data_IF_776228188927
#
_entry.id   IF_776228188927
#
_cell.length_a   1.000
_cell.length_b   1.000
_cell.length_c   1.000
_cell.angle_alpha   90.00
_cell.angle_beta   90.00
_cell.angle_gamma   90.00
#
_symmetry.space_group_name_H-M   'P 1'
#
loop_
_entity.id
_entity.type
_entity.pdbx_description
1 polymer ?
#
# COMPACT_ATOMS: atom_id res chain seq x y z
N UNK A 1 45.80 -2.84 -2.14
CA UNK A 1 45.31 -2.66 -0.98
C UNK A 1 43.50 -2.13 -0.99
N UNK A 2 43.08 -1.73 -2.04
CA UNK A 2 42.16 -0.77 -2.63
C UNK A 2 40.71 -2.27 -2.42
N UNK A 3 41.59 -3.02 -3.72
CA UNK A 3 40.93 -4.11 -4.48
C UNK A 3 40.34 -4.97 -3.54
N UNK A 4 41.54 -5.35 -2.37
CA UNK A 4 40.86 -6.46 -1.68
C UNK A 4 39.54 -6.43 -0.90
N UNK A 5 39.67 -4.71 -0.35
CA UNK A 5 38.18 -4.39 0.11
C UNK A 5 37.36 -4.39 -0.46
N UNK A 6 37.57 -3.86 -1.76
CA UNK A 6 36.12 -4.34 -2.14
C UNK A 6 35.70 -5.35 -2.85
N UNK A 7 36.46 -6.62 -2.33
CA UNK A 7 36.35 -7.94 -2.96
C UNK A 7 35.48 -8.56 -1.65
N UNK A 8 35.75 -8.27 -0.21
CA UNK A 8 35.55 -8.52 0.80
C UNK A 8 33.92 -7.66 0.87
N UNK A 9 33.72 -6.63 0.76
CA UNK A 9 32.19 -6.37 0.97
C UNK A 9 31.28 -6.85 -0.63
N UNK A 10 31.82 -6.96 -1.38
CA UNK A 10 31.35 -7.95 -2.43
C UNK A 10 30.32 -9.18 -2.16
N UNK A 11 31.37 -10.16 -1.13
CA UNK A 11 30.85 -11.30 -0.69
C UNK A 11 30.38 -11.57 0.64
N UNK A 12 30.34 -10.28 1.39
CA UNK A 12 29.11 -9.86 2.64
C UNK A 12 27.93 -9.87 2.63
N UNK A 13 27.70 -9.46 0.94
CA UNK A 13 26.23 -8.70 0.42
C UNK A 13 25.63 -10.28 -0.34
N UNK A 14 26.37 -11.12 -0.50
CA UNK A 14 25.99 -12.28 -0.97
C UNK A 14 25.14 -13.40 0.14
N UNK A 15 25.69 -13.68 1.01
CA UNK A 15 25.20 -14.49 2.50
C UNK A 15 23.65 -14.17 2.59
N UNK A 16 23.43 -13.07 2.80
CA UNK A 16 22.27 -12.69 2.98
C UNK A 16 20.87 -12.89 3.10
N UNK A 17 21.13 -13.68 1.36
CA UNK A 17 19.64 -13.97 1.15
C UNK A 17 19.09 -15.81 0.90
N UNK A 18 19.84 -16.19 2.00
CA UNK A 18 19.63 -17.84 2.05
C UNK A 18 18.97 -18.27 3.70
N UNK A 19 18.19 -17.16 4.61
CA UNK A 19 17.81 -17.41 5.71
C UNK A 19 16.35 -17.53 5.42
N UNK A 20 15.96 -18.96 5.05
CA UNK A 20 14.50 -19.76 4.92
C UNK A 20 14.89 -20.65 6.02
N UNK A 21 13.97 -20.02 7.27
CA UNK A 21 14.18 -21.11 8.10
C UNK A 21 12.64 -21.30 9.19
N UNK A 22 12.11 -22.48 9.32
CA UNK A 22 10.48 -23.28 9.17
C UNK A 22 9.64 -22.59 10.56
N UNK A 23 8.40 -22.41 10.49
CA UNK A 23 7.68 -21.68 11.30
C UNK A 23 7.69 -23.32 12.15
N UNK A 24 7.63 -23.63 13.15
CA UNK A 24 7.59 -24.69 14.00
C UNK A 24 5.85 -24.99 14.56
N UNK A 25 5.24 -25.97 13.83
CA UNK A 25 4.21 -26.45 14.10
C UNK A 25 3.73 -26.66 15.43
N UNK A 26 3.28 -26.15 16.27
CA UNK A 26 3.18 -26.46 17.55
C UNK A 26 1.55 -27.51 17.47
N UNK A 27 1.77 -28.99 17.82
CA UNK A 27 0.57 -29.68 17.68
C UNK A 27 -0.16 -29.49 19.29
N UNK A 28 -1.59 -29.27 19.18
CA UNK A 28 -2.81 -28.84 20.20
C UNK A 28 -2.83 -30.41 20.30
N UNK A 29 -3.28 -31.00 20.75
CA UNK A 29 -4.38 -32.13 21.41
C UNK A 29 -5.26 -31.97 20.82
N UNK A 30 -5.70 -33.09 20.40
CA UNK A 30 -7.03 -32.99 19.95
C UNK A 30 -8.63 -33.88 20.74
N UNK A 31 -9.70 -33.21 20.97
CA UNK A 31 -10.76 -33.32 21.56
C UNK A 31 -11.90 -34.00 20.69
N UNK A 32 -12.47 -35.45 21.06
CA UNK A 32 -12.90 -36.11 20.11
C UNK A 32 -14.83 -35.60 19.50
N UNK A 33 -14.89 -34.63 19.67
CA UNK A 33 -16.24 -34.14 19.15
C UNK A 33 -16.57 -33.32 18.24
N UNK A 34 -15.58 -32.46 17.79
CA UNK A 34 -16.20 -31.72 16.24
C UNK A 34 -15.40 -32.18 15.23
N UNK A 35 -16.12 -31.94 13.57
CA UNK A 35 -15.50 -32.45 12.52
C UNK A 35 -14.44 -30.95 12.07
N UNK A 36 -13.67 -30.70 13.21
CA UNK A 36 -12.52 -29.65 13.12
C UNK A 36 -11.61 -29.67 11.85
N UNK A 37 -12.38 -30.62 10.46
CA UNK A 37 -11.49 -30.03 9.48
C UNK A 37 -12.48 -29.89 7.90
N UNK A 38 -13.47 -29.07 8.25
CA UNK A 38 -14.18 -28.69 7.26
C UNK A 38 -13.39 -27.49 7.27
N UNK A 39 -11.97 -27.30 6.66
CA UNK A 39 -11.19 -26.27 5.40
C UNK A 39 -12.30 -25.78 5.30
N UNK A 40 -12.58 -23.99 5.74
CA UNK A 40 -12.32 -23.20 4.53
C UNK A 40 -12.45 -23.05 2.85
N UNK A 41 -13.11 -23.38 2.23
CA UNK A 41 -12.54 -23.09 0.89
C UNK A 41 -11.62 -22.03 0.63
N UNK A 42 -10.52 -22.19 0.56
CA UNK A 42 -9.79 -20.63 0.07
C UNK A 42 -10.02 -19.95 -0.51
N UNK A 43 -10.57 -20.43 -1.87
CA UNK A 43 -11.21 -20.06 -2.88
C UNK A 43 -12.52 -18.78 -2.49
N UNK A 44 -13.11 -19.15 -1.25
CA UNK A 44 -14.38 -18.62 -0.98
C UNK A 44 -13.98 -17.54 0.49
N UNK A 45 -12.98 -17.40 1.20
CA UNK A 45 -12.57 -17.11 2.29
C UNK A 45 -11.50 -15.08 1.84
N UNK A 46 -13.15 -14.55 1.51
CA UNK A 46 -13.02 -13.20 1.29
C UNK A 46 -11.84 -12.71 0.19
N UNK A 47 -12.54 -11.30 -0.27
CA UNK A 47 -11.97 -11.15 -1.34
C UNK A 47 -10.33 -10.28 -0.70
N UNK A 48 -9.30 -10.90 -1.51
CA UNK A 48 -7.47 -10.56 -1.02
C UNK A 48 -7.49 -9.10 -0.40
N UNK A 49 -7.40 -9.25 0.89
CA UNK A 49 -7.19 -7.47 1.14
C UNK A 49 -6.09 -6.87 0.32
N UNK A 50 -6.83 -5.89 -0.86
CA UNK A 50 -5.78 -5.55 -1.55
C UNK A 50 -5.09 -4.70 -1.12
N UNK A 51 -4.04 -4.58 -0.61
CA UNK A 51 -2.78 -3.68 -0.20
C UNK A 51 -3.13 -2.21 -0.82
N UNK A 52 -3.64 -1.17 0.29
CA UNK A 52 -4.15 0.33 -0.04
C UNK A 52 -2.85 0.66 0.09
N UNK A 53 -2.30 1.47 -0.82
CA UNK A 53 -1.49 2.77 -0.43
C UNK A 53 -1.94 4.17 -0.33
N UNK A 54 -1.05 4.87 0.67
CA UNK A 54 -1.81 6.20 0.88
C UNK A 54 -0.78 7.10 0.03
N UNK A 55 -1.78 8.09 -0.47
CA UNK A 55 -0.71 9.35 -0.68
C UNK A 55 -1.07 10.63 0.01
N UNK A 56 -0.30 11.28 0.83
CA UNK A 56 -0.42 11.77 2.05
C UNK A 56 -0.53 13.80 1.34
N UNK A 57 -1.44 14.21 1.61
CA UNK A 57 -1.41 16.11 0.68
C UNK A 57 -1.56 16.62 2.45
N UNK A 58 -1.56 17.82 2.57
CA UNK A 58 -1.65 18.83 3.08
C UNK A 58 -2.70 19.14 3.77
N UNK A 59 -3.76 19.58 2.45
CA UNK A 59 -4.73 20.46 2.05
C UNK A 59 -6.04 19.25 1.73
N UNK A 60 -6.89 19.26 1.13
CA UNK A 60 -7.76 18.72 0.63
C UNK A 60 -7.44 18.93 -0.83
N UNK A 61 -6.99 19.92 -1.63
CA UNK A 61 -7.31 20.46 -2.81
C UNK A 61 -7.01 19.21 -3.56
N UNK A 62 -7.41 18.71 -4.95
CA UNK A 62 -7.43 18.19 -5.99
C UNK A 62 -7.78 16.75 -5.72
N UNK A 63 -8.15 16.08 -4.34
CA UNK A 63 -9.25 15.01 -4.56
C UNK A 63 -10.28 15.17 -3.52
N UNK A 64 -10.99 14.28 -3.35
CA UNK A 64 -12.31 14.74 -2.79
C UNK A 64 -12.17 13.45 -1.57
N UNK A 65 -11.78 13.73 -0.58
CA UNK A 65 -11.95 13.34 0.62
C UNK A 65 -13.47 12.88 1.44
N UNK A 66 -13.93 11.70 1.35
CA UNK A 66 -15.50 11.19 1.93
C UNK A 66 -16.07 11.44 0.61
N UNK A 67 -15.99 11.20 -0.50
CA UNK A 67 -16.73 11.59 -1.79
C UNK A 67 -16.41 9.62 -1.79
N UNK A 68 -17.46 8.65 -1.94
CA UNK A 68 -17.18 7.50 -1.93
C UNK A 68 -17.27 6.89 -3.51
N UNK A 69 -17.58 7.68 -4.18
CA UNK A 69 -17.17 7.65 -5.83
C UNK A 69 -15.56 7.41 -6.49
N UNK A 70 -15.02 8.46 -5.67
CA UNK A 70 -13.39 9.30 -5.53
C UNK A 70 -12.64 7.70 -4.78
N UNK A 71 -13.35 7.33 -3.49
CA UNK A 71 -12.95 6.54 -2.56
C UNK A 71 -12.41 5.50 -3.13
N UNK A 72 -13.98 4.89 -3.95
CA UNK A 72 -13.84 3.65 -4.36
C UNK A 72 -13.32 3.30 -5.40
N UNK A 73 -13.58 4.02 -6.04
CA UNK A 73 -12.34 4.27 -7.77
C UNK A 73 -10.75 4.42 -7.59
N UNK A 74 -10.42 4.99 -6.62
CA UNK A 74 -8.74 5.20 -6.17
C UNK A 74 -8.77 3.68 -5.35
N UNK A 75 -9.17 3.53 -4.74
CA UNK A 75 -9.26 2.10 -4.06
C UNK A 75 -8.82 0.92 -4.68
N UNK A 76 -9.88 0.76 -6.19
CA UNK A 76 -9.41 -0.12 -6.83
C UNK A 76 -8.43 0.30 -7.51
N UNK A 77 -7.73 1.30 -7.44
CA UNK A 77 -6.70 1.79 -8.04
C UNK A 77 -5.53 1.30 -7.16
N UNK A 78 -5.66 0.70 -5.79
CA UNK A 78 -5.09 0.29 -4.91
C UNK A 78 -4.17 1.84 -4.51
N UNK A 79 -4.72 2.63 -4.33
CA UNK A 79 -4.60 3.78 -3.61
C UNK A 79 -5.26 4.98 -2.77
N UNK A 80 -4.72 5.40 -2.08
CA UNK A 80 -6.33 6.06 -1.36
C UNK A 80 -5.65 7.54 -0.97
N UNK A 81 -6.35 8.66 -0.74
CA UNK A 81 -5.76 9.74 -0.96
C UNK A 81 -6.27 10.31 0.97
N UNK A 82 -5.00 10.55 1.61
CA UNK A 82 -5.40 11.25 2.95
C UNK A 82 -4.93 12.52 3.02
N UNK A 83 -6.22 13.41 3.43
CA UNK A 83 -5.83 14.97 4.14
C UNK A 83 -5.21 14.94 5.63
N UNK A 84 -3.67 15.28 5.89
CA UNK A 84 -3.47 15.25 6.81
C UNK A 84 -2.59 16.37 7.00
N UNK A 85 -3.06 17.58 8.03
CA UNK A 85 -2.03 18.58 8.28
C UNK A 85 -1.19 18.98 9.21
N UNK A 86 -0.07 19.62 9.38
CA UNK A 86 0.88 19.87 9.30
C UNK A 86 0.78 19.37 11.35
N UNK A 87 1.77 18.58 11.93
CA UNK A 87 1.82 18.61 13.01
C UNK A 87 1.55 17.46 13.57
N UNK A 88 0.63 16.16 12.76
CA UNK A 88 0.16 14.87 13.20
C UNK A 88 0.73 13.68 12.98
N UNK A 89 0.79 13.20 13.93
CA UNK A 89 1.66 12.08 14.37
C UNK A 89 2.33 11.25 13.08
N UNK A 90 1.71 10.96 12.49
CA UNK A 90 2.04 10.25 11.57
C UNK A 90 3.36 10.81 10.48
N UNK A 91 3.21 11.79 10.03
CA UNK A 91 4.34 13.08 9.43
C UNK A 91 4.49 14.25 9.90
N UNK A 92 5.53 14.06 10.61
CA UNK A 92 6.48 14.71 11.70
C UNK A 92 6.75 16.12 11.01
N UNK A 93 7.87 15.20 10.08
CA UNK A 93 8.80 16.11 8.55
C UNK A 93 8.05 15.89 7.38
N UNK A 94 8.37 17.00 6.64
CA UNK A 94 7.75 16.95 5.09
C UNK A 94 8.64 16.10 4.50
N UNK A 95 10.09 16.17 4.64
CA UNK A 95 11.21 14.92 3.98
C UNK A 95 10.27 13.90 3.46
N UNK A 96 9.97 13.22 4.94
CA UNK A 96 9.62 11.46 5.26
C UNK A 96 7.92 11.53 4.18
N UNK A 97 7.28 12.40 4.09
CA UNK A 97 6.29 12.75 3.74
C UNK A 97 6.46 12.67 1.98
N UNK A 98 7.00 13.19 1.62
CA UNK A 98 7.38 13.58 0.60
C UNK A 98 8.53 11.93 -0.12
N UNK A 99 9.36 11.47 0.67
CA UNK A 99 9.40 9.93 0.20
C UNK A 99 8.80 9.07 0.13
N UNK A 100 7.96 9.02 0.56
CA UNK A 100 6.57 7.69 1.42
C UNK A 100 5.89 8.02 -0.27
N UNK A 101 5.35 9.53 -0.23
CA UNK A 101 4.50 9.75 -1.56
C UNK A 101 5.32 9.35 -2.72
N UNK A 102 6.54 9.94 -3.02
CA UNK A 102 7.38 9.39 -4.19
C UNK A 102 7.67 7.77 -4.32
N UNK A 103 7.87 7.31 -3.35
CA UNK A 103 7.66 5.45 -3.08
C UNK A 103 6.22 5.35 -3.77
N UNK A 104 5.30 5.17 -3.59
CA UNK A 104 3.76 5.44 -3.99
C UNK A 104 3.48 5.92 -5.17
N UNK A 105 4.17 6.91 -5.55
CA UNK A 105 4.07 7.36 -6.82
C UNK A 105 4.93 6.92 -8.49
N UNK A 106 6.10 6.27 -7.94
CA UNK A 106 7.28 5.33 -8.43
C UNK A 106 6.35 4.10 -8.75
N UNK A 107 5.46 3.60 -7.54
CA UNK A 107 4.76 1.96 -7.88
C UNK A 107 3.74 2.36 -8.56
N UNK A 108 2.80 2.91 -8.08
CA UNK A 108 1.86 3.65 -9.31
C UNK A 108 2.39 3.68 -10.49
N UNK A 109 3.24 4.16 -11.04
CA UNK A 109 4.23 4.38 -12.43
C UNK A 109 4.20 2.73 -13.32
N UNK A 110 4.78 1.96 -12.33
CA UNK A 110 5.22 0.60 -12.86
C UNK A 110 4.06 0.04 -12.51
N UNK A 111 2.57 -0.06 -11.75
CA UNK A 111 1.29 -0.87 -11.59
C UNK A 111 0.85 -0.51 -12.76
N UNK A 112 0.10 0.80 -12.75
CA UNK A 112 -0.72 1.00 -13.70
C UNK A 112 -0.47 2.56 -14.57
N UNK A 113 0.80 2.28 -15.21
CA UNK A 113 1.41 3.12 -16.04
C UNK A 113 1.40 4.45 -15.98
N UNK A 114 2.32 5.17 -16.84
CA UNK A 114 2.94 7.31 -16.85
C UNK A 114 1.59 7.16 -16.81
N UNK A 115 0.47 7.20 -17.23
CA UNK A 115 -0.72 7.93 -17.41
C UNK A 115 -1.66 7.67 -15.83
N UNK A 116 -1.59 7.44 -15.10
CA UNK A 116 -2.03 6.96 -13.87
C UNK A 116 -2.75 8.34 -13.13
N UNK A 117 -1.71 9.01 -13.39
CA UNK A 117 -2.63 10.41 -12.94
C UNK A 117 -3.25 10.89 -13.61
N UNK A 118 -3.49 11.18 -14.96
CA UNK A 118 -4.64 11.38 -15.88
C UNK A 118 -5.99 10.61 -15.59
N UNK A 119 -5.58 9.33 -15.19
CA UNK A 119 -7.08 8.69 -14.70
C UNK A 119 -7.94 9.03 -13.75
N UNK A 120 -6.87 9.18 -12.63
CA UNK A 120 -7.28 10.04 -10.87
C UNK A 120 -7.48 11.47 -10.99
N UNK A 121 -7.69 12.02 -11.95
CA UNK A 121 -7.80 13.49 -12.37
C UNK A 121 -9.34 13.28 -13.39
N UNK A 122 -9.32 12.42 -13.78
CA UNK A 122 -10.84 11.81 -15.27
C UNK A 122 -11.60 11.68 -13.58
N UNK A 123 -11.12 10.54 -12.86
CA UNK A 123 -12.07 10.38 -11.77
C UNK A 123 -12.88 11.44 -10.70
N UNK A 124 -11.50 12.41 -10.60
CA UNK A 124 -11.68 13.72 -9.59
C UNK A 124 -13.06 14.08 -10.39
N UNK A 125 -12.84 14.29 -11.50
CA UNK A 125 -13.42 14.91 -12.30
C UNK A 125 -15.57 14.52 -12.35
N UNK A 126 -15.14 13.07 -12.66
CA UNK A 126 -16.43 12.44 -12.66
C UNK A 126 -17.26 12.17 -11.29
N UNK A 127 -16.83 11.94 -10.16
CA UNK A 127 -16.88 11.97 -9.04
C UNK A 127 -17.02 13.71 -8.86
N UNK A 128 -16.64 14.50 -8.97
CA UNK A 128 -17.05 15.93 -8.64
C UNK A 128 -18.20 16.33 -9.16
N UNK A 129 -18.59 16.39 -10.49
CA UNK A 129 -19.52 16.88 -10.60
C UNK A 129 -21.16 16.47 -10.30
N UNK A 130 -21.56 14.94 -10.06
CA UNK A 130 -22.69 14.89 -9.97
C UNK A 130 -22.71 14.76 -8.30
N UNK A 131 -22.03 15.20 -7.45
CA UNK A 131 -22.29 15.29 -6.44
C UNK A 131 -22.15 16.55 -5.65
N UNK A 132 -21.63 17.65 -6.25
CA UNK A 132 -22.14 18.82 -6.05
C UNK A 132 -20.66 19.42 -4.62
N UNK A 133 -19.88 18.41 -4.89
CA UNK A 133 -18.38 18.31 -3.82
C UNK A 133 -17.58 19.45 -4.31
N UNK A 134 -17.78 20.71 -3.57
CA UNK A 134 -17.15 22.06 -4.01
C UNK A 134 -15.58 21.71 -3.05
N UNK A 135 -15.05 20.74 -2.94
CA UNK A 135 -14.10 20.93 -2.41
C UNK A 135 -12.79 22.05 -2.96
N UNK A 136 -12.33 23.14 -2.17
CA UNK A 136 -11.88 24.11 -3.00
C UNK A 136 -10.46 24.05 -2.12
#
# INVERSE_FOLDING_TARGET
MRIFWLALFFMMSIGGLLSFGQSTGEEEPETQNTRVKARPDPSKQGSKNKKIRYIVKKDTKGFLPGNKCYEDATRDMGLMYIALPKGQAMYKNEWNRNMHNLGVKLWLLFTRGPFWKLKVNKIYRDCRYPYGDATG
#
